data_IF_122035688406
#
_entry.id   IF_122035688406
#
_cell.length_a   1.000
_cell.length_b   1.000
_cell.length_c   1.000
_cell.angle_alpha   90.00
_cell.angle_beta   90.00
_cell.angle_gamma   90.00
#
_symmetry.space_group_name_H-M   'P 1'
#
loop_
_entity.id
_entity.type
_entity.pdbx_description
1 polymer ?
#
# COMPACT_ATOMS: atom_id res chain seq x y z
N UNK A 1 0.99 -1.99 12.63
CA UNK A 1 2.11 -0.52 12.65
C UNK A 1 1.50 -0.08 13.95
N UNK A 2 0.00 -0.04 14.43
CA UNK A 2 -0.32 1.16 15.78
C UNK A 2 0.30 0.41 16.78
N UNK A 3 0.22 -0.67 17.09
CA UNK A 3 0.96 -0.84 18.52
C UNK A 3 2.52 -0.79 18.66
N UNK A 4 3.36 -1.11 17.45
CA UNK A 4 4.92 -0.51 17.23
C UNK A 4 4.78 0.68 17.38
N UNK A 5 4.08 1.57 16.62
CA UNK A 5 4.28 2.73 16.90
C UNK A 5 4.26 3.40 17.90
N UNK A 6 3.30 3.02 18.79
CA UNK A 6 3.58 3.20 20.28
C UNK A 6 4.49 2.59 21.03
N UNK A 7 5.17 1.46 20.76
CA UNK A 7 6.17 1.34 21.55
C UNK A 7 7.45 2.00 20.95
N UNK A 8 7.45 2.34 19.90
CA UNK A 8 8.90 2.52 19.50
C UNK A 8 8.98 3.75 18.02
N UNK A 9 7.65 4.71 18.60
CA UNK A 9 7.85 5.51 18.03
C UNK A 9 8.44 6.02 16.46
N UNK A 10 8.80 7.02 15.98
CA UNK A 10 9.82 7.35 14.94
C UNK A 10 10.72 6.52 14.67
N UNK A 11 11.19 5.26 15.32
CA UNK A 11 11.95 4.34 15.08
C UNK A 11 10.93 3.76 13.97
N UNK A 12 9.61 3.23 13.47
CA UNK A 12 9.03 2.93 12.87
C UNK A 12 8.45 3.84 11.48
N UNK A 13 8.75 3.02 10.33
CA UNK A 13 8.45 3.74 9.21
C UNK A 13 7.93 2.81 8.01
N UNK A 14 6.48 3.20 7.64
CA UNK A 14 5.65 2.29 7.16
C UNK A 14 5.89 2.81 5.74
N UNK A 15 5.54 1.52 4.80
CA UNK A 15 5.55 1.68 3.33
C UNK A 15 3.89 1.55 2.97
N UNK A 16 3.48 1.96 2.16
CA UNK A 16 2.08 1.44 1.36
C UNK A 16 2.03 1.95 -0.03
N UNK A 17 2.11 0.68 -0.24
CA UNK A 17 2.16 0.47 -1.97
C UNK A 17 0.49 0.20 -2.57
N UNK A 18 0.43 1.43 -3.45
CA UNK A 18 -0.97 1.58 -3.90
C UNK A 18 -1.06 1.07 -5.43
N UNK A 19 -1.33 0.04 -5.88
CA UNK A 19 -0.86 -0.82 -6.67
C UNK A 19 -2.18 -1.13 -7.57
N UNK A 20 -2.59 0.26 -7.48
CA UNK A 20 -4.09 0.42 -8.31
C UNK A 20 -5.33 -0.40 -8.32
N UNK A 21 -5.26 -1.30 -7.56
CA UNK A 21 -6.26 -2.47 -7.34
C UNK A 21 -7.05 -2.80 -6.11
N UNK A 22 -6.80 -1.82 -5.00
CA UNK A 22 -7.24 -1.31 -4.03
C UNK A 22 -9.14 -0.99 -4.10
N UNK A 23 -9.91 -0.36 -3.47
CA UNK A 23 -10.97 -0.27 -2.88
C UNK A 23 -10.78 1.39 -3.12
N UNK A 24 -12.18 1.74 -3.79
CA UNK A 24 -12.23 3.50 -4.14
C UNK A 24 -11.76 4.23 -2.85
N UNK A 25 -11.09 5.14 -2.81
CA UNK A 25 -10.62 5.78 -1.68
C UNK A 25 -9.59 5.24 -0.46
N UNK A 26 -9.30 4.03 -0.86
CA UNK A 26 -8.73 3.23 -0.10
C UNK A 26 -7.32 3.63 0.33
N UNK A 27 -6.63 4.19 -0.66
CA UNK A 27 -5.15 4.58 -0.39
C UNK A 27 -5.42 6.25 0.54
N UNK A 28 -6.32 6.94 0.14
CA UNK A 28 -6.63 8.28 0.75
C UNK A 28 -6.87 8.03 2.55
N UNK A 29 -7.63 7.21 2.51
CA UNK A 29 -8.25 7.01 3.90
C UNK A 29 -6.71 5.90 4.93
N UNK A 30 -6.08 5.28 4.10
CA UNK A 30 -5.04 4.95 5.20
C UNK A 30 -4.43 5.89 5.41
N UNK A 31 -3.65 6.50 4.28
CA UNK A 31 -3.07 8.35 5.00
C UNK A 31 -3.60 8.71 5.60
N UNK A 32 -5.12 8.62 5.62
CA UNK A 32 -5.15 10.48 6.95
C UNK A 32 -5.21 9.37 7.94
N UNK A 33 -5.79 7.82 8.04
CA UNK A 33 -5.39 6.56 9.12
C UNK A 33 -3.52 7.22 9.97
N UNK A 34 -2.92 7.13 9.25
CA UNK A 34 -1.85 6.87 9.95
C UNK A 34 -0.71 7.86 9.83
N UNK A 35 -0.91 8.73 9.03
CA UNK A 35 -0.16 9.77 8.79
C UNK A 35 -1.16 11.14 9.71
N UNK A 36 -2.20 11.48 9.66
CA UNK A 36 -2.79 12.16 10.16
C UNK A 36 -3.12 12.30 11.35
N UNK A 37 -3.69 10.85 12.05
CA UNK A 37 -4.38 10.65 13.00
C UNK A 37 -3.43 10.07 14.45
N UNK A 38 -2.39 8.99 13.57
CA UNK A 38 -1.46 8.57 14.53
C UNK A 38 -0.17 9.40 14.53
N UNK A 39 0.30 10.14 13.27
CA UNK A 39 1.62 11.13 13.53
C UNK A 39 2.72 9.32 12.83
N UNK A 40 2.17 8.62 12.45
CA UNK A 40 3.20 7.82 12.05
C UNK A 40 3.76 7.88 10.09
N UNK A 41 5.01 7.79 10.13
CA UNK A 41 5.73 7.82 8.96
C UNK A 41 5.54 6.84 8.19
N UNK A 42 4.77 7.70 7.37
CA UNK A 42 4.03 6.50 6.52
C UNK A 42 4.65 6.80 4.73
N UNK A 43 5.42 5.98 4.28
CA UNK A 43 6.12 6.26 2.63
C UNK A 43 4.46 5.70 1.53
N UNK A 44 3.84 6.98 1.08
CA UNK A 44 2.82 6.14 -0.22
C UNK A 44 3.87 6.07 -1.29
N UNK A 45 3.70 4.68 -2.13
CA UNK A 45 4.63 4.68 -3.15
C UNK A 45 2.95 4.44 -3.99
N UNK A 46 3.06 5.21 -5.44
CA UNK A 46 2.01 4.92 -6.59
C UNK A 46 2.56 4.32 -7.42
N UNK A 47 1.79 2.65 -7.66
CA UNK A 47 2.78 2.11 -8.37
C UNK A 47 1.51 1.51 -9.41
N UNK A 48 0.58 1.94 -9.63
CA UNK A 48 -1.09 1.43 -10.37
C UNK A 48 0.05 1.56 -11.82
N UNK A 49 0.53 2.21 -12.42
CA UNK A 49 0.79 1.81 -13.82
C UNK A 49 1.94 0.27 -13.71
N UNK A 50 2.83 0.11 -12.72
CA UNK A 50 3.61 -0.58 -12.85
C UNK A 50 2.84 -2.26 -12.92
N UNK A 51 1.97 -1.99 -12.15
CA UNK A 51 1.42 -3.69 -11.69
C UNK A 51 0.02 -3.84 -13.08
N UNK A 52 -0.75 -2.43 -13.40
CA UNK A 52 -1.10 -3.19 -14.62
C UNK A 52 -0.52 -3.08 -15.88
N UNK A 53 0.73 -2.75 -15.57
CA UNK A 53 1.59 -3.17 -17.25
C UNK A 53 1.79 -4.42 -16.86
N UNK A 54 2.24 -4.83 -15.71
CA UNK A 54 2.66 -6.25 -15.75
C UNK A 54 1.15 -7.55 -15.80
N UNK A 55 0.13 -6.74 -15.29
CA UNK A 55 -0.70 -7.48 -15.73
C UNK A 55 -1.45 -7.96 -16.96
N UNK A 56 -1.12 -6.58 -18.34
CA UNK A 56 -1.80 -6.52 -19.25
C UNK A 56 -1.65 -7.92 -20.04
N UNK A 57 -2.56 -8.21 -20.34
CA UNK A 57 -2.99 -9.68 -21.39
C UNK A 57 -2.80 -10.89 -20.64
N UNK A 58 -2.60 -10.50 -19.39
CA UNK A 58 -2.45 -11.88 -18.36
C UNK A 58 -4.02 -12.47 -17.81
N UNK A 59 -4.20 -13.85 -18.65
CA UNK A 59 -5.88 -14.32 -18.00
C UNK A 59 -5.80 -15.11 -17.06
N UNK A 60 -4.19 -16.17 -16.73
CA UNK A 60 -4.52 -17.27 -16.08
C UNK A 60 -4.57 -16.66 -14.66
N UNK A 61 -5.22 -16.83 -14.26
CA UNK A 61 -5.70 -16.09 -12.43
C UNK A 61 -4.32 -16.72 -11.41
N UNK A 62 -3.56 -17.91 -11.67
CA UNK A 62 -2.04 -18.27 -10.98
C UNK A 62 -1.48 -17.40 -11.31
N UNK A 63 -1.13 -16.86 -12.58
CA UNK A 63 0.07 -16.28 -13.14
C UNK A 63 -0.21 -14.61 -12.56
N UNK A 64 -1.76 -14.23 -12.24
CA UNK A 64 -1.89 -13.13 -11.96
C UNK A 64 -1.44 -13.19 -10.34
N UNK A 65 -1.84 -13.90 -9.62
CA UNK A 65 -1.32 -13.89 -8.15
C UNK A 65 0.31 -13.81 -7.85
N UNK A 66 0.59 -14.37 -9.09
CA UNK A 66 2.24 -14.62 -9.28
C UNK A 66 3.39 -13.60 -9.41
N UNK A 67 2.07 -12.46 -10.18
CA UNK A 67 2.70 -11.26 -10.78
C UNK A 67 2.69 -10.36 -10.01
N UNK A 68 1.70 -10.36 -9.23
CA UNK A 68 1.24 -9.12 -8.09
C UNK A 68 1.95 -9.16 -6.56
N UNK A 69 2.30 -10.46 -6.28
CA UNK A 69 2.51 -11.18 -5.25
C UNK A 69 4.16 -11.19 -5.08
#
# INVERSE_FOLDING_TARGET
AALLHKAIGDQLTCVFVDNGLLRLHEGDQVMDMFANNMGVKVIRVDAEEQFLSGLKGVDDPEKKRKIIG
#
